data_IF_598940275340
#
_entry.id   IF_598940275340
#
_cell.length_a   1.000
_cell.length_b   1.000
_cell.length_c   1.000
_cell.angle_alpha   90.00
_cell.angle_beta   90.00
_cell.angle_gamma   90.00
#
_symmetry.space_group_name_H-M   'P 1'
#
loop_
_entity.id
_entity.type
_entity.pdbx_description
1 polymer ?
#
# COMPACT_ATOMS: atom_id res chain seq x y z
N UNK A 1 1.86 -4.77 10.52
CA UNK A 1 1.46 -4.04 9.54
C UNK A 1 1.41 -2.60 9.29
N UNK A 2 0.99 -2.19 10.40
CA UNK A 2 1.63 -0.47 10.47
C UNK A 2 3.07 -0.32 10.56
N UNK A 3 4.28 -0.93 11.07
CA UNK A 3 5.91 -0.27 10.90
C UNK A 3 5.83 -0.71 9.37
N UNK A 4 5.42 -1.91 8.74
CA UNK A 4 5.46 -1.97 7.72
C UNK A 4 5.36 -1.18 6.92
N UNK A 5 4.19 -0.94 6.86
CA UNK A 5 3.18 0.36 5.81
C UNK A 5 4.55 2.01 6.22
N UNK A 6 4.61 1.99 7.57
CA UNK A 6 5.50 3.23 7.58
C UNK A 6 6.91 3.15 6.87
N UNK A 7 7.44 2.26 7.18
CA UNK A 7 8.62 1.57 6.17
C UNK A 7 8.62 2.23 4.99
N UNK A 8 7.50 1.12 4.13
CA UNK A 8 7.52 1.31 2.72
C UNK A 8 7.23 2.66 2.61
N UNK A 9 6.30 3.77 3.14
CA UNK A 9 6.47 5.50 2.84
C UNK A 9 7.98 5.67 3.38
N UNK A 10 8.41 5.45 3.78
CA UNK A 10 9.15 6.39 4.51
C UNK A 10 10.42 5.84 3.06
N UNK A 11 10.42 4.58 2.64
CA UNK A 11 11.32 4.76 2.15
C UNK A 11 10.78 4.72 0.32
N UNK A 12 9.71 5.42 0.12
CA UNK A 12 9.60 5.65 -1.20
C UNK A 12 8.92 7.20 -1.29
N UNK A 13 9.82 8.57 -0.20
CA UNK A 13 9.34 9.65 -0.44
C UNK A 13 8.46 10.15 0.90
N UNK A 14 7.93 9.04 1.71
CA UNK A 14 7.75 10.05 3.00
C UNK A 14 5.82 9.84 3.20
N UNK A 15 5.31 10.36 4.03
CA UNK A 15 4.25 10.47 3.52
C UNK A 15 3.54 11.49 2.56
N UNK A 16 2.92 11.64 1.87
CA UNK A 16 2.19 12.33 1.00
C UNK A 16 1.04 12.96 0.86
N UNK A 17 1.07 14.21 1.13
CA UNK A 17 -0.51 14.88 1.59
C UNK A 17 -1.26 14.97 0.00
N UNK A 18 -2.25 14.91 0.02
CA UNK A 18 -3.72 14.97 -1.06
C UNK A 18 -3.14 15.63 -2.19
N UNK A 19 -2.97 17.15 -1.52
CA UNK A 19 -2.35 18.09 -2.47
C UNK A 19 -0.59 18.06 -3.17
N UNK A 20 -0.27 17.58 -2.51
CA UNK A 20 0.97 17.44 -3.27
C UNK A 20 1.43 16.28 -4.11
N UNK A 21 0.36 15.56 -4.59
CA UNK A 21 0.00 14.49 -5.32
C UNK A 21 0.91 14.71 -6.66
N UNK A 22 0.62 15.91 -6.90
CA UNK A 22 0.74 15.89 -8.71
C UNK A 22 2.78 16.45 -8.25
N UNK A 23 3.01 17.24 -7.75
CA UNK A 23 4.27 17.88 -7.60
C UNK A 23 5.90 16.49 -7.31
N UNK A 24 4.53 15.28 -7.19
CA UNK A 24 5.25 14.11 -6.89
C UNK A 24 6.08 13.64 -8.18
N UNK A 25 7.50 14.10 -8.43
CA UNK A 25 8.29 13.70 -9.38
C UNK A 25 8.91 12.74 -9.73
N UNK A 26 7.66 11.10 -10.01
CA UNK A 26 7.74 10.01 -9.78
C UNK A 26 8.29 9.21 -10.85
N UNK A 27 7.86 10.13 -11.78
CA UNK A 27 8.27 9.80 -13.18
C UNK A 27 9.76 9.90 -14.00
N UNK A 28 10.06 11.37 -13.13
CA UNK A 28 11.55 11.82 -13.46
C UNK A 28 12.44 10.87 -12.92
N UNK A 29 12.44 10.24 -11.12
CA UNK A 29 13.14 9.15 -10.58
C UNK A 29 13.05 8.19 -11.30
N UNK A 30 12.17 7.68 -12.34
CA UNK A 30 11.94 6.19 -13.02
C UNK A 30 12.90 6.60 -14.02
N UNK A 31 12.94 7.64 -14.71
CA UNK A 31 13.82 7.28 -16.03
C UNK A 31 15.29 7.72 -15.67
N UNK A 32 15.38 8.29 -14.27
CA UNK A 32 16.96 8.02 -14.25
C UNK A 32 17.46 7.18 -13.80
N UNK A 33 16.65 6.18 -12.81
CA UNK A 33 17.53 5.11 -12.84
C UNK A 33 17.00 4.31 -14.34
N UNK A 34 16.35 4.22 -14.86
CA UNK A 34 16.12 3.28 -16.19
C UNK A 34 17.12 3.87 -17.09
N UNK A 35 17.49 5.50 -17.28
CA UNK A 35 19.14 5.68 -18.06
C UNK A 35 20.12 5.22 -17.11
N UNK A 36 20.40 5.65 -15.55
CA UNK A 36 21.86 4.47 -14.80
C UNK A 36 21.63 3.28 -15.08
N UNK A 37 20.83 2.57 -15.27
CA UNK A 37 21.14 0.54 -15.25
C UNK A 37 20.58 0.86 -16.90
N UNK A 38 21.05 1.53 -17.58
CA UNK A 38 20.74 0.97 -19.18
C UNK A 38 19.40 0.02 -19.51
N UNK A 39 18.57 -0.21 -18.34
CA UNK A 39 17.53 -0.91 -18.82
C UNK A 39 15.85 -0.12 -18.45
N UNK A 40 15.23 -0.80 -18.75
CA UNK A 40 13.41 -0.81 -18.55
C UNK A 40 13.42 -1.13 -17.21
N UNK A 41 14.02 -2.50 -17.05
CA UNK A 41 13.63 -2.93 -15.61
C UNK A 41 14.37 -2.42 -14.70
N UNK A 42 13.73 -2.17 -14.06
CA UNK A 42 13.96 -0.96 -12.32
C UNK A 42 13.63 -2.54 -11.16
N UNK A 43 14.38 -2.59 -10.86
CA UNK A 43 14.30 -2.98 -8.99
C UNK A 43 13.49 -1.94 -7.97
N UNK A 44 12.72 -2.75 -7.15
CA UNK A 44 11.20 -1.91 -6.66
C UNK A 44 12.49 -1.74 -5.51
N UNK A 45 13.66 -2.00 -5.07
CA UNK A 45 14.01 -1.40 -3.82
C UNK A 45 14.93 -0.05 -4.19
N UNK A 46 15.18 -0.02 -5.46
CA UNK A 46 15.92 1.11 -5.80
C UNK A 46 15.01 2.50 -6.06
N UNK A 47 13.68 2.18 -6.47
CA UNK A 47 12.51 3.28 -6.29
C UNK A 47 12.94 3.86 -4.80
N UNK A 48 13.18 5.56 -4.73
CA UNK A 48 13.36 6.27 -3.88
C UNK A 48 11.72 7.28 -3.70
N UNK A 49 11.10 6.93 -4.71
CA UNK A 49 9.70 8.10 -5.15
C UNK A 49 9.03 7.30 -5.64
N UNK A 50 8.01 7.06 -4.67
CA UNK A 50 6.89 5.73 -5.36
C UNK A 50 5.42 6.57 -5.17
N UNK A 51 4.30 6.32 -6.29
CA UNK A 51 3.27 6.65 -5.56
C UNK A 51 2.40 5.27 -5.65
N UNK A 52 1.30 5.20 -5.52
CA UNK A 52 0.17 4.24 -5.07
C UNK A 52 0.77 2.38 -5.36
N UNK A 53 0.69 2.30 -7.24
CA UNK A 53 1.12 1.26 -7.53
C UNK A 53 2.79 0.67 -6.91
N UNK A 54 3.64 1.42 -6.76
CA UNK A 54 5.16 1.43 -6.51
C UNK A 54 5.13 0.95 -5.06
N UNK A 55 4.58 1.54 -3.95
CA UNK A 55 4.30 1.27 -2.77
C UNK A 55 3.88 -0.02 -2.55
N UNK A 56 2.44 -0.10 -2.82
CA UNK A 56 1.74 -1.38 -3.01
C UNK A 56 2.43 -2.35 -3.13
N UNK A 57 3.64 -2.70 -4.47
CA UNK A 57 3.92 -3.64 -4.88
C UNK A 57 4.85 -3.93 -3.94
N UNK A 58 6.00 -2.96 -3.20
CA UNK A 58 6.93 -3.37 -2.14
C UNK A 58 5.83 -3.99 -0.82
N UNK A 59 5.17 -3.01 -0.11
CA UNK A 59 4.52 -3.51 0.25
C UNK A 59 4.19 -5.21 0.44
N UNK A 60 3.73 -5.39 -0.72
CA UNK A 60 3.37 -6.95 -0.75
C UNK A 60 4.76 -8.01 -0.48
N UNK A 61 5.26 -7.10 -1.58
CA UNK A 61 6.80 -8.02 -1.64
C UNK A 61 7.27 -8.54 -0.14
N UNK A 62 7.46 -7.63 0.54
CA UNK A 62 7.67 -7.48 1.55
C UNK A 62 7.19 -8.21 2.65
N UNK A 63 5.73 -7.75 3.07
CA UNK A 63 4.89 -8.88 3.75
C UNK A 63 4.94 -10.29 3.16
N UNK A 64 4.76 -10.75 2.37
CA UNK A 64 5.12 -12.47 2.20
C UNK A 64 6.44 -12.89 2.84
N UNK A 65 7.80 -12.17 2.18
CA UNK A 65 8.73 -12.47 2.76
C UNK A 65 8.75 -12.25 4.83
N UNK A 66 7.63 -11.52 5.49
CA UNK A 66 7.72 -11.76 6.79
C UNK A 66 6.17 -12.77 7.18
N UNK A 67 5.71 -13.28 6.44
CA UNK A 67 4.32 -14.30 6.65
C UNK A 67 2.80 -13.55 7.12
N UNK A 68 2.84 -11.73 6.58
CA UNK A 68 1.77 -10.94 6.86
C UNK A 68 0.85 -11.40 5.26
N UNK A 69 -0.24 -12.25 5.46
CA UNK A 69 -1.28 -12.18 4.60
C UNK A 69 -2.07 -10.83 3.65
N UNK A 70 -1.69 -10.68 3.00
CA UNK A 70 -2.02 -9.51 2.49
C UNK A 70 -2.08 -9.83 0.82
N UNK A 71 -3.09 -9.60 -0.14
CA UNK A 71 -3.54 -9.30 -1.18
C UNK A 71 -2.96 -7.71 -2.38
N UNK A 72 -2.58 -7.71 -3.28
CA UNK A 72 -2.35 -6.70 -3.84
C UNK A 72 -3.44 -6.56 -5.35
N UNK A 73 -4.44 -5.23 -5.17
CA UNK A 73 -5.42 -5.21 -6.08
C UNK A 73 -4.96 -3.87 -6.80
N UNK A 74 -4.94 -4.19 -7.90
CA UNK A 74 -4.76 -3.25 -9.20
C UNK A 74 -5.97 -2.52 -9.37
N UNK A 75 -6.00 -1.33 -9.25
CA UNK A 75 -7.23 -0.67 -9.84
C UNK A 75 -6.50 -0.26 -11.24
N UNK A 76 -7.45 1.18 -11.49
CA UNK A 76 -7.33 1.92 -12.85
C UNK A 76 -6.08 3.22 -12.60
N UNK A 77 -5.23 3.53 -13.64
CA UNK A 77 -4.92 5.03 -13.98
C UNK A 77 -3.06 4.81 -12.65
N UNK A 78 -3.01 3.89 -12.78
CA UNK A 78 -1.79 3.60 -11.62
C UNK A 78 -2.01 3.25 -10.53
N UNK A 79 -3.38 3.21 -10.05
CA UNK A 79 -3.93 2.91 -8.70
C UNK A 79 -3.68 1.57 -8.50
N UNK A 80 -3.15 1.26 -6.92
CA UNK A 80 -2.76 -0.13 -6.64
C UNK A 80 -3.07 -0.06 -5.31
N UNK A 81 -3.44 -0.95 -4.05
CA UNK A 81 -3.45 -1.12 -2.59
C UNK A 81 -3.40 -2.25 -2.25
N UNK A 82 -3.40 -2.39 -1.20
CA UNK A 82 -3.15 -3.85 -0.49
C UNK A 82 -4.43 -3.87 0.40
N UNK A 83 -5.17 -5.09 0.54
CA UNK A 83 -6.20 -5.90 1.11
C UNK A 83 -5.48 -6.50 2.28
N UNK A 84 -5.89 -6.60 3.29
CA UNK A 84 -5.53 -7.53 4.53
C UNK A 84 -7.05 -8.01 5.13
N UNK A 85 -6.67 -8.70 5.84
CA UNK A 85 -8.10 -10.14 6.42
C UNK A 85 -7.46 -10.27 7.72
N UNK A 86 -7.98 -9.08 8.72
CA UNK A 86 -8.29 -9.75 10.30
C UNK A 86 -9.59 -10.41 11.23
N UNK A 87 -8.96 -10.58 11.86
CA UNK A 87 -10.21 -11.01 12.92
C UNK A 87 -10.63 -10.08 14.23
N UNK A 88 -11.83 -10.24 13.96
CA UNK A 88 -11.87 -9.12 14.85
C UNK A 88 -11.69 -9.71 16.32
N UNK A 89 -11.14 -9.39 17.07
CA UNK A 89 -10.37 -10.18 18.61
C UNK A 89 -11.88 -10.18 19.71
N UNK A 90 -12.95 -9.20 19.61
CA UNK A 90 -13.73 -8.37 20.23
C UNK A 90 -14.85 -9.76 20.25
N UNK A 91 -15.09 -10.67 19.59
CA UNK A 91 -16.40 -11.65 19.78
C UNK A 91 -15.57 -13.25 20.15
N UNK A 92 -14.25 -13.22 21.05
CA UNK A 92 -14.09 -13.87 21.97
C UNK A 92 -14.83 -14.47 22.62
N UNK A 93 -16.27 -15.13 22.66
CA UNK A 93 -17.14 -15.25 23.50
C UNK A 93 -18.74 -16.07 23.21
N UNK A 94 -19.04 -16.07 21.50
CA UNK A 94 -19.86 -16.67 21.34
C UNK A 94 -20.06 -17.87 21.12
N UNK A 95 -20.05 -19.15 21.41
CA UNK A 95 -20.16 -20.47 21.57
C UNK A 95 -21.08 -20.84 20.07
N UNK A 96 -19.87 -20.71 18.75
CA UNK A 96 -21.00 -20.85 17.50
C UNK A 96 -20.50 -19.65 16.71
N UNK A 97 -19.51 -20.53 15.93
CA UNK A 97 -19.14 -19.51 14.61
C UNK A 97 -18.15 -18.61 15.13
N UNK A 98 -17.02 -18.48 14.31
CA UNK A 98 -16.30 -17.18 14.58
C UNK A 98 -16.51 -16.39 13.40
N UNK A 99 -16.98 -14.98 13.69
CA UNK A 99 -17.31 -13.63 12.60
C UNK A 99 -16.43 -14.01 11.16
N UNK A 100 -16.71 -13.99 10.26
CA UNK A 100 -15.77 -13.94 9.03
C UNK A 100 -15.29 -12.93 9.36
N UNK A 101 -13.46 -12.90 8.80
CA UNK A 101 -12.46 -12.35 8.91
C UNK A 101 -13.23 -10.71 8.00
N UNK A 102 -12.88 -9.66 8.51
CA UNK A 102 -13.10 -8.29 7.90
C UNK A 102 -11.71 -7.84 7.70
N UNK A 103 -12.32 -6.99 6.31
CA UNK A 103 -11.25 -6.92 4.88
C UNK A 103 -10.74 -5.41 5.19
N UNK A 104 -9.19 -4.86 5.13
CA UNK A 104 -8.69 -3.71 5.09
C UNK A 104 -8.00 -3.53 4.21
N UNK A 105 -8.30 -2.23 3.83
CA UNK A 105 -7.07 -1.32 2.59
C UNK A 105 -5.63 -0.42 3.49
N UNK A 106 -4.53 -0.98 3.76
CA UNK A 106 -3.30 -0.41 3.84
C UNK A 106 -3.64 1.15 3.00
N UNK A 107 -3.43 1.96 3.97
CA UNK A 107 -2.94 3.24 3.75
C UNK A 107 -1.10 3.37 3.31
N UNK A 108 -1.12 3.73 2.25
CA UNK A 108 0.29 3.56 2.33
C UNK A 108 0.80 5.21 1.47
N UNK A 109 0.46 6.02 1.40
CA UNK A 109 0.56 7.42 0.90
C UNK A 109 0.15 8.40 1.82
N UNK A 110 -1.21 8.19 2.30
CA UNK A 110 -1.98 10.02 3.10
C UNK A 110 -1.81 9.53 4.73
N UNK A 111 -1.66 8.31 5.45
CA UNK A 111 -1.55 7.84 6.42
C UNK A 111 -1.43 6.25 6.81
N UNK A 112 0.70 6.15 6.23
CA UNK A 112 0.99 5.15 6.26
C UNK A 112 0.64 4.59 7.60
N UNK A 113 0.33 3.34 7.50
CA UNK A 113 0.13 2.31 8.50
C UNK A 113 -1.95 2.41 8.81
N UNK A 114 -2.32 3.11 8.52
CA UNK A 114 -3.69 3.48 8.51
C UNK A 114 -4.44 2.51 8.11
N UNK A 115 -5.57 1.77 8.14
CA UNK A 115 -6.19 0.39 8.06
C UNK A 115 -7.98 1.27 7.76
N UNK A 116 -8.28 0.96 5.92
CA UNK A 116 -9.66 1.27 6.04
C UNK A 116 -10.44 0.50 5.54
N UNK A 117 -11.61 -0.08 6.69
CA UNK A 117 -12.23 -1.06 6.23
C UNK A 117 -12.91 -1.21 4.84
N UNK A 118 -12.58 -2.11 4.12
CA UNK A 118 -13.42 -2.33 2.76
C UNK A 118 -14.73 -2.07 2.88
N UNK A 119 -15.44 -1.14 1.95
CA UNK A 119 -16.86 -0.72 1.99
C UNK A 119 -17.12 0.78 2.79
N UNK A 120 -16.26 1.08 3.11
CA UNK A 120 -15.85 2.30 3.57
C UNK A 120 -15.99 3.60 3.15
N UNK A 121 -16.48 4.59 3.27
CA UNK A 121 -16.61 5.74 2.14
C UNK A 121 -14.50 5.99 2.25
N UNK A 122 -14.14 5.99 3.00
CA UNK A 122 -12.79 6.13 3.24
C UNK A 122 -11.79 5.54 2.26
N UNK A 123 -12.17 4.31 2.16
CA UNK A 123 -11.72 2.90 1.27
C UNK A 123 -11.58 3.05 -0.19
N UNK A 124 -13.40 3.88 -0.13
CA UNK A 124 -13.26 4.15 -1.89
C UNK A 124 -13.17 5.62 -1.96
N UNK A 125 -13.04 6.27 -1.24
CA UNK A 125 -11.97 7.71 -1.55
C UNK A 125 -10.33 7.23 -1.98
N UNK A 126 -10.15 6.21 -0.89
CA UNK A 126 -8.41 5.51 -1.78
C UNK A 126 -8.41 4.90 -2.92
N UNK A 127 -9.55 4.21 -3.68
CA UNK A 127 -9.56 3.73 -4.92
C UNK A 127 -9.49 4.39 -5.79
N UNK A 128 -10.53 5.84 -5.49
CA UNK A 128 -10.92 6.23 -6.69
C UNK A 128 -10.54 8.61 -6.49
N UNK A 129 -9.75 8.68 -5.66
CA UNK A 129 -8.89 9.89 -5.59
C UNK A 129 -8.02 9.94 -6.78
#
# INVERSE_FOLDING_TARGET
IEALAKYVAEKMGGKVSKEKLHDFSWELHISELKFQLKSNVVPIGLIKQGIFYHRALLFKALADKIGIGCSLVRGEYGRAWNEIKLMNETRKGLIGALPPPEVYIVDLMFHPGGLMKLKSKEADLYRYL
#
